data_IF_266597663079
#
_entry.id   IF_266597663079
#
_cell.length_a   1.000
_cell.length_b   1.000
_cell.length_c   1.000
_cell.angle_alpha   90.00
_cell.angle_beta   90.00
_cell.angle_gamma   90.00
#
_symmetry.space_group_name_H-M   'P 1'
#
loop_
_entity.id
_entity.type
_entity.pdbx_description
1 polymer ?
#
# COMPACT_ATOMS: atom_id res chain seq x y z
N UNK A 1 -3.99 24.18 -13.30
CA UNK A 1 -4.36 23.48 -14.05
C UNK A 1 -4.94 21.84 -13.37
N UNK A 2 -4.16 21.29 -11.94
CA UNK A 2 -4.23 19.92 -11.24
C UNK A 2 -6.01 19.98 -11.07
N UNK A 3 -6.70 21.18 -10.79
CA UNK A 3 -8.06 20.91 -10.32
C UNK A 3 -8.86 20.60 -11.46
N UNK A 4 -8.70 21.01 -12.80
CA UNK A 4 -9.50 20.54 -13.94
C UNK A 4 -9.31 18.86 -14.41
N UNK A 5 -8.10 18.75 -13.91
CA UNK A 5 -7.61 17.12 -14.29
C UNK A 5 -8.07 16.20 -13.31
N UNK A 6 -8.71 17.00 -12.39
CA UNK A 6 -8.30 15.90 -11.11
C UNK A 6 -9.71 14.90 -10.85
N UNK A 7 -11.19 15.23 -11.51
CA UNK A 7 -11.87 14.73 -11.60
C UNK A 7 -11.97 13.33 -12.40
N UNK A 8 -11.21 13.72 -13.43
CA UNK A 8 -10.65 12.45 -14.61
C UNK A 8 -9.82 11.36 -14.04
N UNK A 9 -8.91 12.01 -13.61
CA UNK A 9 -7.60 11.34 -12.51
C UNK A 9 -8.43 10.17 -11.41
N UNK A 10 -9.41 11.10 -10.32
CA UNK A 10 -10.20 10.27 -9.72
C UNK A 10 -11.04 9.35 -10.10
N UNK A 11 -11.53 10.00 -11.22
CA UNK A 11 -12.52 8.80 -11.37
C UNK A 11 -11.60 6.87 -12.28
N UNK A 12 -10.47 7.64 -12.73
CA UNK A 12 -9.50 6.55 -12.80
C UNK A 12 -8.90 5.92 -12.06
N UNK A 13 -8.79 6.38 -10.86
CA UNK A 13 -8.01 6.13 -9.95
C UNK A 13 -9.14 5.12 -9.25
N UNK A 14 -10.29 4.86 -9.13
CA UNK A 14 -11.14 4.27 -8.71
C UNK A 14 -12.22 3.66 -9.55
N UNK A 15 -11.60 3.38 -10.42
CA UNK A 15 -12.51 2.54 -11.47
C UNK A 15 -12.15 1.50 -11.42
N UNK A 16 -13.31 0.38 -11.95
CA UNK A 16 -12.82 -1.11 -11.77
C UNK A 16 -12.10 -1.56 -12.96
N UNK A 17 -11.23 -0.86 -13.69
CA UNK A 17 -10.12 -1.38 -14.36
C UNK A 17 -8.96 -1.34 -13.77
N UNK A 18 -8.21 -2.56 -13.56
CA UNK A 18 -7.12 -2.15 -12.73
C UNK A 18 -5.92 -1.44 -13.34
N UNK A 19 -6.07 -1.78 -14.96
CA UNK A 19 -4.84 -0.84 -15.41
C UNK A 19 -4.93 0.71 -15.88
N UNK A 20 -6.28 0.89 -15.49
CA UNK A 20 -6.75 2.40 -15.51
C UNK A 20 -6.11 2.91 -13.92
N UNK A 21 -6.20 1.95 -12.69
CA UNK A 21 -6.15 2.60 -11.72
C UNK A 21 -4.33 2.58 -11.52
N UNK A 22 -3.79 1.08 -12.06
CA UNK A 22 -2.27 1.24 -12.22
C UNK A 22 -1.67 2.57 -12.60
N UNK A 23 -2.53 2.99 -14.00
CA UNK A 23 -1.45 3.96 -14.55
C UNK A 23 -1.98 5.46 -14.25
N UNK A 24 -2.85 5.85 -13.41
CA UNK A 24 -3.63 6.53 -12.81
C UNK A 24 -2.89 6.72 -11.31
N UNK A 25 -2.67 5.67 -11.09
CA UNK A 25 -1.75 5.66 -9.51
C UNK A 25 -0.08 6.55 -9.85
N UNK A 26 0.15 5.89 -11.24
CA UNK A 26 1.54 6.39 -11.48
C UNK A 26 1.90 8.24 -12.08
N UNK A 27 0.55 8.64 -12.84
CA UNK A 27 -0.15 10.15 -12.58
C UNK A 27 0.05 10.88 -11.25
N UNK A 28 -0.45 9.82 -10.78
CA UNK A 28 -0.85 10.58 -9.02
C UNK A 28 0.84 10.97 -8.81
N UNK A 29 1.35 9.89 -8.58
CA UNK A 29 2.87 9.87 -7.58
C UNK A 29 3.93 11.42 -8.28
N UNK A 30 3.81 11.18 -9.65
CA UNK A 30 4.30 12.14 -10.08
C UNK A 30 3.50 13.48 -10.28
N UNK A 31 2.43 14.05 -10.18
CA UNK A 31 1.85 15.07 -10.19
C UNK A 31 1.90 15.65 -8.27
N UNK A 32 1.64 14.55 -7.73
CA UNK A 32 2.32 14.95 -6.15
C UNK A 32 3.63 15.51 -5.97
N UNK A 33 4.78 15.49 -6.96
CA UNK A 33 5.69 16.71 -7.35
C UNK A 33 5.59 17.78 -7.43
N UNK A 34 4.42 18.67 -7.89
CA UNK A 34 4.18 19.58 -8.43
C UNK A 34 3.26 20.31 -8.00
N UNK A 35 2.15 19.92 -7.02
CA UNK A 35 0.98 20.51 -6.81
C UNK A 35 0.55 20.22 -5.20
N UNK A 36 1.32 20.67 -4.46
CA UNK A 36 1.53 20.35 -3.29
C UNK A 36 -0.07 20.56 -2.17
N UNK A 37 -0.30 21.28 -1.94
CA UNK A 37 -1.21 21.54 -0.58
C UNK A 37 -2.70 21.26 -1.46
N UNK A 38 -3.49 21.56 -2.88
CA UNK A 38 -4.32 21.61 -3.54
C UNK A 38 -4.01 19.54 -3.65
N UNK A 39 -3.40 19.09 -4.11
CA UNK A 39 -3.28 17.41 -3.69
C UNK A 39 -3.40 16.62 -2.16
N UNK A 40 -2.40 17.23 -1.78
CA UNK A 40 -2.65 16.89 -0.04
C UNK A 40 -4.08 16.44 0.22
N UNK A 41 -5.02 17.53 0.08
CA UNK A 41 -6.29 17.70 1.14
C UNK A 41 -7.00 16.68 -0.15
N UNK A 42 -6.82 16.29 -1.34
CA UNK A 42 -7.37 15.64 -2.27
C UNK A 42 -7.10 13.78 -1.88
N UNK A 43 -6.14 13.61 -1.96
CA UNK A 43 -5.57 12.46 -2.13
C UNK A 43 -5.68 11.75 -0.34
N UNK A 44 -5.85 12.79 0.63
CA UNK A 44 -5.70 12.55 2.26
C UNK A 44 -7.71 12.02 1.73
N UNK A 45 -8.14 13.25 1.82
CA UNK A 45 -9.99 12.25 2.19
C UNK A 45 -10.25 11.50 0.65
N UNK A 46 -10.17 11.29 -0.51
CA UNK A 46 -10.73 10.80 -1.60
C UNK A 46 -9.70 9.39 -2.01
N UNK A 47 -8.32 9.38 -1.95
CA UNK A 47 -7.77 8.14 -2.63
C UNK A 47 -7.25 7.12 -1.55
N UNK A 48 -6.53 7.92 -0.54
CA UNK A 48 -5.94 7.31 0.44
C UNK A 48 -6.94 6.25 0.98
N UNK A 49 -8.16 6.51 1.37
CA UNK A 49 -8.81 5.58 2.26
C UNK A 49 -9.44 4.48 1.55
N UNK A 50 -9.12 4.70 -0.02
CA UNK A 50 -9.51 3.91 -1.06
C UNK A 50 -8.97 2.94 -1.40
N UNK A 51 -7.39 3.46 -1.24
CA UNK A 51 -5.89 2.56 -1.80
C UNK A 51 -5.84 1.61 -0.85
N UNK A 52 -5.91 2.23 0.98
CA UNK A 52 -6.12 1.50 2.02
C UNK A 52 -6.89 0.15 2.03
N UNK A 53 -7.89 0.44 1.76
CA UNK A 53 -9.35 -0.80 1.91
C UNK A 53 -8.72 -1.54 0.55
N UNK A 54 -8.61 -1.08 -0.50
CA UNK A 54 -8.18 -1.94 -1.81
C UNK A 54 -7.10 -2.71 -0.96
N UNK A 55 -6.05 -2.16 -0.73
CA UNK A 55 -4.79 -3.38 -0.10
C UNK A 55 -5.31 -4.58 0.99
N UNK A 56 -5.39 -3.45 2.23
CA UNK A 56 -6.75 -4.61 3.23
C UNK A 56 -7.50 -6.45 2.69
N UNK A 57 -8.53 -5.42 1.40
CA UNK A 57 -8.97 -6.38 0.98
C UNK A 57 -8.30 -7.55 -0.11
N UNK A 58 -7.18 -6.85 -0.49
CA UNK A 58 -6.20 -8.06 -1.47
C UNK A 58 -5.07 -8.73 -0.97
N UNK A 59 -4.70 -8.50 1.05
CA UNK A 59 -3.82 -8.84 1.30
C UNK A 59 -4.30 -10.58 1.71
N UNK A 60 -5.24 -10.79 1.96
CA UNK A 60 -5.93 -12.48 1.63
C UNK A 60 -5.50 -13.07 0.76
N UNK A 61 -5.87 -12.32 -0.52
CA UNK A 61 -5.74 -13.13 -2.22
C UNK A 61 -4.21 -13.58 -2.46
N UNK A 62 -3.26 -12.37 -2.08
CA UNK A 62 -2.20 -12.57 -2.41
C UNK A 62 -1.64 -13.58 -1.22
N UNK A 63 -1.64 -13.57 0.23
CA UNK A 63 -1.28 -14.21 1.07
C UNK A 63 -1.68 -15.87 0.39
N UNK A 64 -2.63 -16.00 -0.32
CA UNK A 64 -3.00 -17.70 -0.47
C UNK A 64 -2.81 -18.12 -2.02
N UNK A 65 -1.92 -17.46 -2.79
CA UNK A 65 -1.93 -16.94 -3.94
C UNK A 65 -0.70 -18.24 -4.60
N UNK A 66 -1.14 -18.87 -5.13
CA UNK A 66 -0.06 -19.83 -6.02
C UNK A 66 1.20 -18.71 -6.78
N UNK A 67 2.03 -19.32 -7.25
CA UNK A 67 3.16 -18.70 -8.44
C UNK A 67 2.68 -17.63 -9.27
N UNK A 68 1.74 -18.25 -9.94
CA UNK A 68 1.13 -17.73 -10.85
C UNK A 68 0.19 -16.96 -11.01
N UNK A 69 -0.03 -15.95 -9.87
CA UNK A 69 -0.46 -14.92 -9.11
C UNK A 69 0.84 -13.37 -9.56
N UNK A 70 1.84 -13.88 -9.62
CA UNK A 70 3.01 -12.61 -9.87
C UNK A 70 2.83 -12.11 -11.42
N UNK A 71 2.18 -12.76 -12.27
CA UNK A 71 1.86 -12.58 -13.41
C UNK A 71 0.77 -12.13 -13.25
N UNK A 72 -0.67 -11.72 -12.58
CA UNK A 72 -1.65 -11.19 -12.63
C UNK A 72 -1.42 -9.34 -12.59
N UNK A 73 -2.51 -9.02 -13.09
CA UNK A 73 -2.24 -7.61 -12.84
C UNK A 73 -2.59 -7.09 -11.95
N UNK A 74 -3.36 -7.87 -10.83
CA UNK A 74 -3.66 -7.46 -9.61
C UNK A 74 -2.68 -7.38 -8.66
N UNK A 75 -1.55 -8.25 -8.88
CA UNK A 75 -0.49 -8.56 -7.82
C UNK A 75 0.72 -6.97 -8.90
N UNK A 76 0.40 -6.81 -10.30
CA UNK A 76 1.20 -5.52 -10.58
C UNK A 76 1.07 -4.31 -9.77
N UNK A 77 -0.77 -3.96 -9.61
CA UNK A 77 -1.26 -3.02 -8.77
C UNK A 77 -0.89 -3.27 -7.52
N UNK A 78 -1.14 -4.37 -6.78
CA UNK A 78 -0.88 -4.03 -5.24
C UNK A 78 0.77 -3.77 -4.96
N UNK A 79 1.88 -4.38 -5.86
CA UNK A 79 3.24 -3.95 -5.48
C UNK A 79 3.62 -2.34 -5.90
N UNK A 80 2.66 -2.07 -7.34
CA UNK A 80 3.04 -0.56 -7.59
C UNK A 80 2.00 0.41 -6.53
N UNK A 81 1.20 0.44 -5.90
CA UNK A 81 0.73 0.77 -4.87
C UNK A 81 1.55 0.66 -3.62
N UNK A 82 2.24 -0.28 -3.01
CA UNK A 82 2.73 -0.31 -1.68
C UNK A 82 4.06 0.12 -2.03
N UNK A 83 4.53 0.19 -2.93
CA UNK A 83 6.06 1.33 -3.22
C UNK A 83 6.29 2.30 -3.46
N UNK A 84 4.60 3.17 -3.98
CA UNK A 84 4.37 4.40 -4.58
C UNK A 84 4.33 5.02 -3.01
N UNK A 85 3.41 4.37 -1.81
CA UNK A 85 2.49 4.67 -1.19
C UNK A 85 3.54 5.78 -0.21
N UNK A 86 4.97 4.99 0.66
CA UNK A 86 4.95 5.86 1.30
C UNK A 86 5.72 7.52 0.95
N UNK A 87 6.54 7.22 -0.30
CA UNK A 87 6.52 7.92 -1.36
C UNK A 87 5.52 9.23 -1.46
N UNK A 88 4.17 8.71 -1.43
CA UNK A 88 3.77 9.94 -2.12
C UNK A 88 3.01 10.62 -0.57
N UNK A 89 3.24 10.04 0.45
CA UNK A 89 2.54 10.30 1.60
C UNK A 89 3.72 11.53 1.97
N UNK A 90 5.19 11.62 2.15
CA UNK A 90 6.24 12.23 2.20
C UNK A 90 5.86 13.15 1.50
N UNK A 91 5.86 12.98 0.01
CA UNK A 91 5.67 14.02 -0.91
C UNK A 91 4.67 15.33 -0.59
N UNK A 92 3.37 14.60 -0.21
CA UNK A 92 2.26 15.45 -0.06
C UNK A 92 2.06 16.03 1.35
N UNK A 93 3.69 15.73 2.26
CA UNK A 93 3.22 15.72 3.54
C UNK A 93 2.04 15.71 4.35
N UNK A 94 1.55 14.75 4.09
CA UNK A 94 0.64 13.71 4.85
C UNK A 94 0.39 13.61 6.65
N UNK A 95 -0.12 14.35 7.10
CA UNK A 95 -0.59 14.20 8.64
C UNK A 95 -0.58 12.51 9.64
N UNK A 96 -0.25 12.32 10.68
CA UNK A 96 0.25 11.59 11.28
C UNK A 96 -1.17 10.49 10.95
N UNK A 97 -2.30 10.90 10.76
CA UNK A 97 -3.61 10.19 10.64
C UNK A 97 -3.64 9.08 9.08
N UNK A 98 -3.14 9.85 8.54
CA UNK A 98 -3.10 9.43 7.05
C UNK A 98 -2.24 8.57 6.72
N UNK A 99 -0.71 8.48 7.92
CA UNK A 99 0.54 7.99 7.92
C UNK A 99 0.11 6.59 8.51
N UNK A 100 -0.32 6.88 9.85
CA UNK A 100 -0.89 5.61 10.26
C UNK A 100 -2.55 4.42 9.89
N UNK A 101 -3.22 5.00 9.12
CA UNK A 101 -4.09 4.56 7.83
C UNK A 101 -3.20 3.52 6.79
N UNK A 102 -2.07 4.08 6.62
CA UNK A 102 -0.86 3.40 5.28
C UNK A 102 -0.73 2.33 6.16
N UNK A 103 0.58 2.20 7.09
CA UNK A 103 0.91 1.48 8.13
C UNK A 103 -0.42 0.25 8.01
N UNK A 104 -1.32 0.58 8.54
CA UNK A 104 -2.28 -0.35 9.02
C UNK A 104 -2.66 -1.15 7.76
N UNK A 105 -2.83 -0.43 6.60
CA UNK A 105 -2.95 -1.40 5.58
C UNK A 105 -1.81 -2.17 4.54
N UNK A 106 -0.70 -1.64 5.35
CA UNK A 106 0.53 -2.14 4.66
C UNK A 106 0.93 -4.11 5.67
N UNK A 107 0.48 -3.23 7.28
CA UNK A 107 0.82 -4.65 7.79
C UNK A 107 0.50 -6.12 7.31
N UNK A 108 -0.69 -6.15 6.84
CA UNK A 108 -0.99 -7.61 6.19
C UNK A 108 0.09 -8.16 5.80
N UNK A 109 0.84 -7.34 4.72
CA UNK A 109 2.03 -7.51 3.76
C UNK A 109 3.08 -7.91 3.84
N UNK A 110 3.13 -7.44 5.46
CA UNK A 110 4.75 -7.91 6.03
C UNK A 110 4.73 -9.68 6.30
N UNK A 111 3.53 -10.28 6.14
CA UNK A 111 3.73 -11.52 6.63
C UNK A 111 4.27 -13.09 5.59
N UNK A 112 4.98 -13.73 6.07
CA UNK A 112 5.67 -14.77 5.12
C UNK A 112 4.76 -15.66 4.17
N UNK A 113 3.57 -15.52 4.34
CA UNK A 113 2.52 -15.99 3.42
C UNK A 113 2.50 -15.25 2.25
N UNK A 114 3.02 -13.82 1.69
CA UNK A 114 3.22 -13.18 1.68
C UNK A 114 4.08 -12.92 0.26
N UNK A 115 3.72 -12.60 -1.51
CA UNK A 115 4.75 -13.20 -2.12
C UNK A 115 6.35 -12.04 -1.54
N UNK A 116 7.27 -12.69 -1.86
CA UNK A 116 8.36 -11.62 -1.61
C UNK A 116 8.84 -10.59 -1.68
N UNK A 117 8.46 -9.89 -3.04
CA UNK A 117 8.69 -8.27 -3.69
C UNK A 117 6.94 -7.68 -2.87
N UNK A 118 6.32 -8.28 -2.73
CA UNK A 118 4.92 -7.36 -2.03
C UNK A 118 5.28 -7.32 -0.60
N UNK A 119 6.33 -8.44 0.27
CA UNK A 119 6.53 -7.83 1.38
C UNK A 119 8.15 -7.23 1.59
N UNK A 120 8.34 -7.07 0.68
CA UNK A 120 9.73 -5.78 0.63
C UNK A 120 9.23 -4.56 0.34
N UNK A 121 8.05 -4.20 -0.57
CA UNK A 121 7.64 -3.48 -0.93
C UNK A 121 6.68 -2.24 0.11
N UNK A 122 5.94 -3.57 1.26
CA UNK A 122 5.13 -3.30 2.24
C UNK A 122 6.46 -2.70 3.52
N UNK A 123 7.24 -3.16 3.33
CA UNK A 123 8.52 -2.63 4.50
C UNK A 123 9.30 -1.04 3.95
N UNK A 124 9.17 -1.09 2.48
CA UNK A 124 9.17 0.03 1.85
C UNK A 124 8.15 1.19 1.91
N UNK A 125 6.80 0.72 2.14
CA UNK A 125 5.81 1.38 1.47
C UNK A 125 5.22 2.64 2.99
N UNK A 126 5.68 1.91 4.52
CA UNK A 126 5.73 2.04 5.64
C UNK A 126 6.73 3.42 5.51
N UNK A 127 7.44 3.74 4.90
CA UNK A 127 8.39 4.71 5.29
C UNK A 127 9.62 4.50 6.20
N UNK A 128 10.48 4.91 6.38
CA UNK A 128 11.68 4.96 7.27
C UNK A 128 12.01 6.81 7.62
N UNK A 129 12.04 6.82 9.00
CA UNK A 129 13.45 5.91 9.90
C UNK A 129 12.16 5.16 10.97
N UNK A 130 12.18 4.04 11.48
CA UNK A 130 13.12 3.25 12.54
C UNK A 130 13.04 4.17 13.73
N UNK A 131 12.04 4.53 14.74
CA UNK A 131 11.90 4.42 16.13
C UNK A 131 11.96 3.21 16.79
N UNK A 132 12.43 2.94 17.46
CA UNK A 132 13.14 1.74 18.29
C UNK A 132 11.19 0.95 18.56
N UNK A 133 10.36 1.61 18.26
CA UNK A 133 8.41 1.23 18.87
C UNK A 133 8.51 0.21 17.45
N UNK A 134 8.73 0.18 16.16
CA UNK A 134 8.73 -0.64 14.56
C UNK A 134 9.18 -1.46 14.74
N UNK A 135 10.05 -1.64 15.68
CA UNK A 135 11.27 -2.91 15.10
C UNK A 135 10.86 -3.90 16.40
N UNK A 136 10.24 -3.55 17.68
CA UNK A 136 9.79 -4.18 18.67
C UNK A 136 8.15 -4.89 17.90
N UNK A 137 7.64 -3.52 17.21
CA UNK A 137 6.06 -4.30 16.67
C UNK A 137 6.40 -5.26 15.59
N UNK A 138 7.23 -5.12 14.72
CA UNK A 138 7.80 -5.75 13.57
C UNK A 138 8.27 -7.56 14.65
N UNK A 139 8.86 -7.05 15.82
CA UNK A 139 9.32 -8.49 16.21
C UNK A 139 8.13 -9.63 17.18
N UNK A 140 7.35 -8.11 17.75
CA UNK A 140 6.37 -8.90 18.15
C UNK A 140 4.93 -9.69 17.27
N UNK A 141 4.96 -8.77 16.12
CA UNK A 141 3.86 -9.65 15.20
C UNK A 141 4.63 -10.54 14.27
N UNK A 142 6.23 -10.73 14.83
CA UNK A 142 7.06 -11.58 14.03
C UNK A 142 6.70 -13.00 15.18
N UNK A 143 6.58 -12.66 16.43
CA UNK A 143 6.69 -13.82 17.24
C UNK A 143 5.01 -14.02 17.11
N UNK A 144 3.96 -13.42 17.06
CA UNK A 144 2.76 -13.71 17.57
C UNK A 144 2.40 -14.46 15.83
N UNK A 145 2.70 -13.70 14.71
CA UNK A 145 1.90 -14.29 13.47
C UNK A 145 3.39 -15.87 12.82
N UNK A 146 4.38 -15.82 13.25
CA UNK A 146 5.45 -16.59 13.38
C UNK A 146 5.35 -18.21 13.37
N UNK A 147 4.96 -17.89 14.78
CA UNK A 147 4.28 -19.55 15.82
C UNK A 147 3.41 -20.27 15.48
N UNK A 148 2.52 -19.58 14.47
CA UNK A 148 1.15 -20.39 13.86
C UNK A 148 1.82 -21.18 12.78
N UNK A 149 2.86 -20.85 12.65
CA UNK A 149 3.63 -22.11 10.94
C UNK A 149 4.19 -23.19 11.45
N UNK A 150 4.63 -23.02 12.59
CA UNK A 150 5.21 -24.71 13.19
C UNK A 150 4.25 -25.20 14.15
N UNK A 151 3.04 -25.13 14.41
CA UNK A 151 1.72 -25.96 15.15
C UNK A 151 1.08 -26.53 14.26
N UNK A 152 1.02 -26.32 12.59
CA UNK A 152 0.63 -27.52 11.76
C UNK A 152 1.34 -28.58 10.81
N UNK A 153 2.65 -28.67 11.73
CA UNK A 153 3.33 -29.84 11.25
C UNK A 153 3.63 -31.02 12.33
N UNK A 154 3.31 -30.87 13.92
CA UNK A 154 2.95 -32.39 14.49
C UNK A 154 1.95 -31.93 15.25
N UNK A 155 1.06 -32.54 14.85
CA UNK A 155 -0.47 -32.70 15.75
C UNK A 155 -1.63 -33.39 15.20
#
# INVERSE_FOLDING_TARGET
MAHRCWPALLQRLTADDPLAVLRAFRVLCTLGETCGDFLRRRVSKEVLPKLSASLVRQAPVSAKAGPVYTHTLAYKLQLAVLRGLGSLCQRLDLGEADLDAVCEACLPYLSCRQPIRLQEAGRSGMGRPRDEFSDNVLKLLREEFGSAAANELDG
#
